data_IF_377045304056
#
_entry.id   IF_377045304056
#
_cell.length_a   1.000
_cell.length_b   1.000
_cell.length_c   1.000
_cell.angle_alpha   90.00
_cell.angle_beta   90.00
_cell.angle_gamma   90.00
#
_symmetry.space_group_name_H-M   'P 1'
#
loop_
_entity.id
_entity.type
_entity.pdbx_description
1 polymer ?
#
# COMPACT_ATOMS: atom_id res chain seq x y z
N UNK A 1 -12.13 21.49 -10.31
CA UNK A 1 -12.11 20.59 -10.71
C UNK A 1 -10.24 20.55 -11.29
N UNK A 2 -9.68 21.64 -10.94
CA UNK A 2 -7.94 21.82 -10.89
C UNK A 2 -7.30 21.70 -9.44
N UNK A 3 -7.67 21.51 -8.28
CA UNK A 3 -7.12 21.42 -6.92
C UNK A 3 -6.87 19.89 -6.48
N UNK A 4 -7.52 18.77 -6.94
CA UNK A 4 -7.52 17.22 -6.42
C UNK A 4 -6.24 16.94 -7.18
N UNK A 5 -5.69 17.62 -8.22
CA UNK A 5 -4.50 16.34 -8.73
C UNK A 5 -3.04 17.44 -8.13
N UNK A 6 -2.93 18.22 -7.67
CA UNK A 6 -1.59 18.88 -6.80
C UNK A 6 -1.23 18.54 -5.49
N UNK A 7 -2.04 16.94 -4.83
CA UNK A 7 -1.34 16.51 -3.46
C UNK A 7 -1.33 15.56 -3.39
N UNK A 8 -1.21 14.98 -4.91
CA UNK A 8 -0.67 13.78 -5.19
C UNK A 8 0.88 13.45 -5.86
N UNK A 9 2.07 13.91 -5.00
CA UNK A 9 3.44 13.92 -5.35
C UNK A 9 3.26 12.50 -5.18
N UNK A 10 2.95 11.80 -6.61
CA UNK A 10 3.63 10.08 -6.66
C UNK A 10 5.29 10.35 -6.82
N UNK A 11 6.02 10.09 -6.03
CA UNK A 11 7.59 9.89 -5.62
C UNK A 11 8.19 9.04 -7.10
N UNK A 12 8.72 10.82 -7.61
CA UNK A 12 9.87 10.68 -9.33
C UNK A 12 10.61 10.05 -9.55
N UNK A 13 9.75 8.38 -10.34
CA UNK A 13 10.74 7.72 -10.85
C UNK A 13 12.09 7.44 -11.69
N UNK A 14 12.16 9.12 -11.85
CA UNK A 14 13.18 9.37 -12.73
C UNK A 14 14.24 9.87 -12.17
N UNK A 15 13.98 10.59 -10.48
CA UNK A 15 15.39 11.13 -9.41
C UNK A 15 16.06 9.59 -9.15
N UNK A 16 17.03 9.78 -9.37
CA UNK A 16 18.43 8.72 -8.80
C UNK A 16 18.77 9.51 -7.50
N UNK A 17 17.67 8.12 -6.64
CA UNK A 17 17.57 8.47 -4.85
C UNK A 17 18.88 8.46 -4.73
N UNK A 18 19.26 9.47 -3.68
CA UNK A 18 20.78 9.86 -2.95
C UNK A 18 21.26 8.34 -2.40
N UNK A 19 22.60 8.10 -3.20
CA UNK A 19 23.33 7.01 -2.93
C UNK A 19 23.06 6.14 -1.89
N UNK A 20 22.58 5.24 -1.67
CA UNK A 20 21.89 3.99 -0.69
C UNK A 20 22.74 3.53 0.22
N UNK A 21 23.20 3.89 0.96
CA UNK A 21 23.86 4.00 2.34
C UNK A 21 22.76 3.24 3.67
N UNK A 22 21.97 4.52 3.59
CA UNK A 22 21.24 5.15 5.09
C UNK A 22 19.72 4.52 5.36
N UNK A 23 19.20 4.14 4.10
CA UNK A 23 17.88 3.80 4.44
C UNK A 23 17.78 1.87 3.36
N UNK A 24 17.64 0.97 4.33
CA UNK A 24 16.65 -0.51 4.03
C UNK A 24 15.50 -0.53 3.73
N UNK A 25 14.55 0.34 4.13
CA UNK A 25 13.45 0.45 4.00
C UNK A 25 13.00 1.72 2.99
N UNK A 26 12.25 1.42 1.68
CA UNK A 26 11.75 2.38 0.94
C UNK A 26 10.62 3.06 1.64
N UNK A 27 9.59 2.81 2.53
CA UNK A 27 8.70 3.13 2.81
C UNK A 27 7.71 2.09 3.81
N UNK A 28 6.57 2.41 4.38
CA UNK A 28 5.82 1.14 4.94
C UNK A 28 4.22 1.01 4.26
N UNK A 29 4.06 -0.15 4.16
CA UNK A 29 2.60 -0.48 3.88
C UNK A 29 1.86 -0.97 4.79
N UNK A 30 0.57 -0.85 5.32
CA UNK A 30 -0.41 -1.13 6.25
C UNK A 30 -1.64 -1.07 5.84
N UNK A 31 -2.56 -2.49 6.35
CA UNK A 31 -3.91 -2.80 6.26
C UNK A 31 -4.32 -1.84 7.56
N UNK A 32 -5.27 -0.90 7.15
CA UNK A 32 -6.01 -0.36 8.18
C UNK A 32 -7.45 -0.53 8.32
N UNK A 33 -8.54 -0.45 9.54
CA UNK A 33 -9.73 -0.50 9.53
C UNK A 33 -10.34 0.69 9.40
N UNK A 34 -11.57 0.71 8.93
CA UNK A 34 -12.22 1.84 8.44
C UNK A 34 -12.42 2.84 9.40
N UNK A 35 -11.43 3.06 10.80
CA UNK A 35 -11.50 3.71 12.06
C UNK A 35 -10.17 4.19 11.96
N UNK A 36 -9.29 4.11 10.86
CA UNK A 36 -7.79 4.48 10.70
C UNK A 36 -7.10 3.87 11.91
N UNK A 37 -7.11 2.29 11.93
CA UNK A 37 -6.26 1.46 13.48
C UNK A 37 -5.97 0.69 12.44
N UNK A 38 -4.88 0.68 12.75
CA UNK A 38 -3.63 0.08 12.06
C UNK A 38 -3.80 -2.00 12.39
N UNK A 39 -4.35 -2.43 11.51
CA UNK A 39 -4.42 -4.26 11.62
C UNK A 39 -3.21 -4.77 11.57
N UNK A 40 -2.67 -4.57 10.09
CA UNK A 40 -1.16 -5.23 10.15
C UNK A 40 -0.04 -4.29 9.32
N UNK A 41 1.01 -4.11 9.48
CA UNK A 41 2.03 -3.05 8.65
C UNK A 41 3.58 -4.32 8.04
N UNK A 42 4.04 -3.57 7.06
CA UNK A 42 5.09 -4.31 6.80
C UNK A 42 5.88 -3.61 5.80
N UNK A 43 7.48 -3.73 6.06
CA UNK A 43 8.46 -2.64 5.74
C UNK A 43 8.56 -2.96 4.22
N UNK A 44 8.76 -1.79 2.94
CA UNK A 44 8.42 -1.97 1.94
C UNK A 44 10.43 -1.99 1.18
N UNK A 45 10.76 -2.81 1.31
CA UNK A 45 12.28 -3.18 1.13
C UNK A 45 13.38 -2.87 -0.30
N UNK A 46 11.90 -2.74 -1.10
CA UNK A 46 12.44 -2.81 -2.27
C UNK A 46 11.77 -1.20 -3.06
N UNK A 47 12.46 -0.47 -3.88
CA UNK A 47 12.04 0.85 -4.37
C UNK A 47 11.05 0.97 -5.67
N UNK A 48 9.99 1.49 -5.76
CA UNK A 48 8.83 1.37 -6.83
C UNK A 48 7.06 0.94 -5.97
N UNK A 49 6.53 1.25 -6.95
CA UNK A 49 5.10 0.86 -6.93
C UNK A 49 4.80 -0.44 -7.01
N UNK A 50 4.87 -1.36 -5.38
CA UNK A 50 4.76 -2.45 -5.28
C UNK A 50 3.29 -2.85 -5.10
N UNK A 51 2.92 -3.00 -6.00
CA UNK A 51 0.97 -3.57 -5.83
C UNK A 51 0.80 -4.76 -5.22
N UNK A 52 2.44 -6.13 -4.88
CA UNK A 52 2.16 -7.06 -4.35
C UNK A 52 2.17 -6.91 -3.07
N UNK A 53 2.41 -6.16 -2.50
CA UNK A 53 1.77 -5.83 -0.97
C UNK A 53 0.21 -5.95 -0.51
N UNK A 54 -0.35 -4.82 -1.44
CA UNK A 54 -2.00 -5.46 -1.40
C UNK A 54 -2.48 -6.79 -0.95
N UNK A 55 -1.76 -7.73 -2.20
CA UNK A 55 -2.60 -9.19 -1.80
C UNK A 55 -1.63 -9.64 -1.02
N UNK A 56 -0.84 -9.54 -0.63
CA UNK A 56 0.00 -10.26 0.46
C UNK A 56 -0.31 -9.73 1.83
N UNK A 57 -0.86 -8.69 1.87
CA UNK A 57 -1.33 -7.95 3.48
C UNK A 57 -3.18 -8.40 3.33
N UNK A 58 -3.52 -8.55 2.22
CA UNK A 58 -4.97 -9.65 2.42
C UNK A 58 -4.89 -10.88 2.55
N UNK A 59 -4.26 -11.51 2.32
CA UNK A 59 -3.55 -13.34 2.39
C UNK A 59 -3.55 -12.84 3.91
N UNK A 60 -2.89 -12.30 4.43
CA UNK A 60 -2.23 -11.95 6.01
C UNK A 60 -3.23 -11.82 6.29
N UNK A 61 -4.20 -11.38 6.46
CA UNK A 61 -5.16 -10.56 7.07
C UNK A 61 -6.33 -11.85 7.21
N UNK A 62 -6.72 -12.74 5.47
CA UNK A 62 -7.73 -13.81 5.82
C UNK A 62 -7.40 -14.56 6.64
N UNK A 63 -5.71 -14.97 6.84
CA UNK A 63 -5.36 -16.61 7.38
C UNK A 63 -5.84 -16.39 9.03
N UNK A 64 -5.77 -15.27 9.64
CA UNK A 64 -6.25 -14.72 10.49
C UNK A 64 -7.53 -14.80 11.11
N UNK A 65 -8.44 -14.64 10.06
CA UNK A 65 -9.94 -14.93 10.35
C UNK A 65 -9.99 -15.96 10.34
N UNK A 66 -11.52 -16.65 10.96
CA UNK A 66 -12.08 -17.83 11.60
C UNK A 66 -12.42 -18.58 9.86
N UNK A 67 -12.58 -19.67 9.31
CA UNK A 67 -12.99 -20.55 7.89
C UNK A 67 -13.94 -20.31 7.61
N UNK A 68 -14.94 -20.38 8.70
CA UNK A 68 -16.65 -20.07 8.64
C UNK A 68 -17.52 -18.45 8.04
N UNK A 69 -16.22 -17.59 8.08
CA UNK A 69 -16.69 -16.20 7.77
C UNK A 69 -16.58 -15.80 6.39
N UNK A 70 -17.45 -15.65 5.73
CA UNK A 70 -17.95 -14.78 4.34
C UNK A 70 -16.79 -13.94 4.00
N UNK A 71 -16.29 -13.37 3.90
CA UNK A 71 -15.49 -12.15 4.01
C UNK A 71 -15.51 -11.64 2.27
N UNK A 72 -15.78 -10.09 2.26
CA UNK A 72 -15.59 -9.72 0.34
C UNK A 72 -14.57 -8.67 0.40
N UNK A 73 -13.89 -8.11 -0.59
CA UNK A 73 -13.41 -7.33 -1.19
C UNK A 73 -13.50 -6.92 -1.97
N UNK A 74 -13.98 -5.23 -1.32
CA UNK A 74 -13.84 -4.14 -2.46
C UNK A 74 -12.78 -3.40 -2.82
N UNK A 75 -12.42 -3.24 -4.35
CA UNK A 75 -11.12 -2.70 -4.81
C UNK A 75 -12.07 -1.69 -6.02
N UNK A 76 -11.30 -0.32 -5.13
CA UNK A 76 -11.69 0.58 -6.18
C UNK A 76 -10.70 0.39 -7.51
N UNK A 77 -11.80 0.73 -8.53
CA UNK A 77 -11.17 1.19 -9.89
C UNK A 77 -11.29 2.27 -10.46
N UNK A 78 -11.17 3.31 -9.24
CA UNK A 78 -11.44 4.92 -9.84
C UNK A 78 -11.03 4.87 -11.45
N UNK A 79 -12.11 5.29 -11.87
CA UNK A 79 -11.91 5.69 -13.70
C UNK A 79 -10.73 5.89 -13.86
N UNK A 80 -10.29 4.64 -14.77
CA UNK A 80 -9.79 4.30 -16.46
C UNK A 80 -10.67 4.75 -17.65
N UNK A 81 -10.83 5.78 -18.18
CA UNK A 81 -11.26 5.87 -19.35
C UNK A 81 -10.46 7.05 -20.31
#
# INVERSE_FOLDING_TARGET
LDSCGKSFMAADGGRVKTPGGHFLDTGVMAGVCHHDQVIVWGNMWTPGKQQFYAPAIIDFVMAQLPVDWQVGILYDVSCQI
#
